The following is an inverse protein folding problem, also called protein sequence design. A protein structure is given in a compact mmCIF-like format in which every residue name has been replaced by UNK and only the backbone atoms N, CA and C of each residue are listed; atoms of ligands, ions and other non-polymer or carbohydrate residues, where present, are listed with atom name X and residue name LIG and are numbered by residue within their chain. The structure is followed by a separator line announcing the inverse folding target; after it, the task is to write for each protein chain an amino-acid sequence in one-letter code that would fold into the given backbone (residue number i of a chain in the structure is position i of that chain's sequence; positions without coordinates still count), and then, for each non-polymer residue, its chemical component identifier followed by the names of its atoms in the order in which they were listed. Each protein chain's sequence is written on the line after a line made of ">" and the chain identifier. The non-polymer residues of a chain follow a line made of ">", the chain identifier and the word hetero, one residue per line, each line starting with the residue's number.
data_IF_282151108175
#
_entry.id   IF_282151108175
#
_cell.length_a   1.000
_cell.length_b   1.000
_cell.length_c   1.000
_cell.angle_alpha   90.00
_cell.angle_beta   90.00
_cell.angle_gamma   90.00
#
_symmetry.space_group_name_H-M   'P 1'
#
loop_
_entity.id
_entity.type
_entity.pdbx_description
1 polymer ?
#
# COMPACT_ATOMS: atom_id res chain seq x y z
N UNK A 1 -30.41 -0.28 6.92
CA UNK A 1 -29.51 -2.02 6.75
C UNK A 1 -27.94 -1.63 6.25
N UNK A 2 -26.95 -1.63 7.16
CA UNK A 2 -25.54 -1.16 6.92
C UNK A 2 -24.92 -2.22 5.34
N UNK A 3 -24.56 -2.16 4.59
CA UNK A 3 -23.36 -2.78 3.20
C UNK A 3 -22.93 -3.47 3.68
N UNK A 4 -23.53 -4.92 3.57
CA UNK A 4 -22.40 -6.67 3.97
C UNK A 4 -21.22 -6.37 3.31
N UNK A 5 -20.54 -6.67 3.94
CA UNK A 5 -19.01 -7.43 3.63
C UNK A 5 -18.74 -8.08 2.70
N UNK A 6 -19.45 -8.60 1.57
CA UNK A 6 -19.24 -8.95 0.13
C UNK A 6 -19.50 -7.95 -0.56
N UNK A 7 -20.60 -6.71 -0.26
CA UNK A 7 -20.59 -5.53 -1.05
C UNK A 7 -19.64 -4.55 -1.38
N UNK A 8 -18.67 -4.58 0.10
CA UNK A 8 -17.29 -4.27 0.55
C UNK A 8 -16.41 -4.61 -0.75
N UNK A 9 -16.41 -5.87 -0.33
CA UNK A 9 -15.28 -6.30 -1.28
C UNK A 9 -15.61 -6.38 -2.90
N UNK A 10 -17.17 -6.48 -3.23
CA UNK A 10 -17.30 -6.40 -4.91
C UNK A 10 -16.65 -4.74 -5.23
N UNK A 11 -17.17 -3.72 -4.26
CA UNK A 11 -16.75 -2.73 -4.40
C UNK A 11 -15.18 -2.09 -4.89
N UNK A 12 -14.39 -2.88 -3.89
CA UNK A 12 -13.19 -2.93 -3.80
C UNK A 12 -12.85 -3.03 -5.42
N UNK A 13 -12.93 -4.80 -5.34
CA UNK A 13 -12.44 -5.46 -6.65
C UNK A 13 -12.83 -4.66 -7.82
N UNK A 14 -13.86 -4.40 -8.01
CA UNK A 14 -14.16 -3.15 -9.31
C UNK A 14 -13.29 -1.66 -8.93
N UNK A 15 -12.94 -1.38 -8.34
CA UNK A 15 -11.94 -0.24 -7.93
C UNK A 15 -10.36 -0.12 -8.32
N UNK A 16 -9.94 -1.64 -8.14
CA UNK A 16 -8.83 -1.94 -8.15
C UNK A 16 -7.75 -3.10 -8.85
N UNK A 17 -8.66 -3.69 -9.86
CA UNK A 17 -8.24 -4.14 -10.95
C UNK A 17 -8.09 -2.77 -12.26
N UNK A 18 -7.45 -2.35 -12.27
CA UNK A 18 -6.52 -1.54 -13.55
C UNK A 18 -5.64 -2.85 -13.82
N UNK A 19 -5.94 -3.25 -15.01
CA UNK A 19 -4.65 -3.94 -15.42
C UNK A 19 -3.65 -3.07 -16.14
N UNK A 20 -2.49 -2.53 -15.83
CA UNK A 20 -1.50 -1.90 -16.57
C UNK A 20 -0.58 -0.88 -15.80
N UNK A 21 -0.91 -0.90 -14.08
CA UNK A 21 -0.02 -0.05 -13.63
C UNK A 21 0.32 -0.86 -11.71
N UNK A 22 -0.08 -2.21 -12.02
CA UNK A 22 0.56 -2.82 -10.79
C UNK A 22 1.82 -3.49 -11.12
N UNK A 23 3.18 -3.13 -10.61
CA UNK A 23 4.35 -4.22 -10.57
C UNK A 23 4.13 -5.22 -9.39
N UNK A 24 4.78 -6.45 -9.53
CA UNK A 24 5.04 -7.53 -8.82
C UNK A 24 6.19 -7.57 -8.00
N UNK A 25 5.76 -6.90 -6.60
CA UNK A 25 6.56 -6.90 -5.60
C UNK A 25 7.44 -8.37 -5.22
N UNK A 26 8.45 -9.00 -5.91
CA UNK A 26 9.06 -10.02 -6.03
C UNK A 26 9.82 -10.33 -4.30
N UNK A 27 9.73 -10.38 -3.28
CA UNK A 27 10.24 -10.34 -1.92
C UNK A 27 9.69 -11.63 -0.89
N UNK A 28 11.28 -12.11 -0.42
CA UNK A 28 10.53 -12.68 1.10
C UNK A 28 10.74 -11.81 2.24
N UNK A 29 9.60 -12.00 3.38
CA UNK A 29 9.80 -11.61 4.11
C UNK A 29 9.60 -12.28 5.57
N UNK A 30 9.78 -11.78 6.85
CA UNK A 30 9.52 -12.70 8.01
C UNK A 30 8.63 -13.21 8.35
N UNK A 31 8.31 -14.63 8.75
CA UNK A 31 6.66 -14.45 9.26
C UNK A 31 5.86 -13.50 9.78
N UNK A 32 6.65 -12.77 11.03
CA UNK A 32 5.92 -12.13 12.01
C UNK A 32 5.50 -10.92 11.07
N UNK A 33 6.46 -10.37 10.46
CA UNK A 33 6.41 -9.06 9.22
C UNK A 33 4.92 -9.37 8.64
N UNK A 34 4.98 -10.62 7.90
CA UNK A 34 4.05 -10.69 7.20
C UNK A 34 2.45 -10.74 8.38
N UNK A 35 2.60 -11.31 9.33
CA UNK A 35 1.56 -11.67 10.00
C UNK A 35 1.13 -10.32 10.88
N UNK A 36 2.23 -9.45 11.04
CA UNK A 36 1.70 -8.25 11.29
C UNK A 36 0.58 -7.33 10.13
N UNK A 37 1.00 -7.62 8.65
CA UNK A 37 0.29 -6.96 7.86
C UNK A 37 -0.97 -7.87 7.81
N UNK A 38 -1.29 -9.13 7.89
CA UNK A 38 -2.71 -9.76 7.67
C UNK A 38 -3.02 -9.03 8.93
N UNK A 39 -2.40 -9.22 9.70
CA UNK A 39 -3.88 -8.36 11.24
C UNK A 39 -3.92 -6.95 10.77
N UNK A 40 -3.65 -5.91 10.54
CA UNK A 40 -3.95 -4.82 9.86
C UNK A 40 -4.44 -4.61 8.91
N UNK A 41 -4.52 -5.47 7.82
CA UNK A 41 -5.51 -5.33 6.83
C UNK A 41 -6.32 -5.89 7.03
N UNK A 42 -6.77 -6.88 8.21
CA UNK A 42 -8.25 -7.34 8.61
C UNK A 42 -8.51 -6.26 9.52
N UNK A 43 -8.38 -5.62 10.12
CA UNK A 43 -8.85 -4.98 11.21
C UNK A 43 -9.55 -3.43 9.91
N UNK A 44 -8.80 -2.96 9.42
CA UNK A 44 -9.23 -2.38 8.32
C UNK A 44 -10.01 -2.85 6.96
N UNK A 45 -10.23 -3.96 7.04
CA UNK A 45 -11.28 -4.59 6.01
C UNK A 45 -10.40 -4.90 4.71
N UNK A 46 -9.42 -4.64 4.18
CA UNK A 46 -8.95 -4.41 3.47
C UNK A 46 -7.85 -5.26 3.33
N UNK A 47 -7.28 -5.66 1.65
CA UNK A 47 -6.55 -6.50 1.21
C UNK A 47 -4.69 -6.42 1.76
N UNK A 48 -3.91 -7.16 1.94
CA UNK A 48 -2.64 -6.96 2.20
C UNK A 48 -1.95 -5.76 1.56
N UNK A 49 -2.40 -5.93 -0.12
CA UNK A 49 -1.80 -5.18 -1.08
C UNK A 49 -1.95 -3.78 -0.69
N UNK A 50 -3.14 -3.56 -0.32
CA UNK A 50 -3.72 -1.96 -0.52
C UNK A 50 -3.14 -1.60 1.50
N UNK A 51 -2.99 -2.80 2.21
CA UNK A 51 -2.02 -2.04 3.65
C UNK A 51 -1.11 -1.82 3.54
N UNK A 52 -0.15 -2.76 2.41
CA UNK A 52 0.69 -2.10 2.08
C UNK A 52 1.22 -0.95 1.57
N UNK A 53 0.27 -0.58 0.20
CA UNK A 53 0.33 0.48 -0.41
C UNK A 53 0.34 1.74 0.83
N UNK A 54 -0.84 1.38 1.61
CA UNK A 54 -1.19 3.31 2.31
C UNK A 54 -0.58 3.51 3.41
N UNK A 55 0.56 1.84 3.83
CA UNK A 55 1.78 2.18 4.95
C UNK A 55 2.82 3.17 4.36
N UNK A 56 3.15 2.20 3.11
CA UNK A 56 4.17 3.12 2.51
C UNK A 56 4.02 4.37 1.84
N UNK A 57 3.06 4.92 1.55
CA UNK A 57 2.78 6.68 1.15
C UNK A 57 2.12 6.86 2.54
N UNK A 58 2.07 6.51 3.41
CA UNK A 58 1.86 7.18 4.95
C UNK A 58 3.34 7.64 5.09
N UNK A 59 4.23 6.69 5.61
CA UNK A 59 5.82 6.79 6.05
C UNK A 59 6.64 7.69 4.97
N UNK A 60 6.40 7.43 3.68
CA UNK A 60 6.75 8.49 2.34
C UNK A 60 6.42 9.60 2.99
N UNK A 61 5.34 10.17 3.20
CA UNK A 61 4.85 11.47 3.25
C UNK A 61 5.26 11.68 4.61
N UNK A 62 5.72 10.98 6.05
CA UNK A 62 6.01 11.49 6.85
C UNK A 62 7.56 11.81 6.86
N UNK A 63 8.04 11.20 6.50
CA UNK A 63 10.18 11.07 5.53
C UNK A 63 9.64 12.19 4.98
N UNK A 64 8.83 12.72 3.72
CA UNK A 64 9.33 14.09 2.97
C UNK A 64 8.60 15.59 3.94
N UNK A 65 7.68 15.27 4.90
CA UNK A 65 7.46 16.19 5.52
C UNK A 65 8.44 16.65 6.50
N UNK A 66 9.61 15.56 7.23
CA UNK A 66 10.99 16.03 8.11
C UNK A 66 11.99 16.35 7.01
N UNK A 67 11.86 16.57 5.64
CA UNK A 67 13.23 16.87 4.70
C UNK A 67 12.74 18.71 4.16
N UNK A 68 13.96 19.03 4.15
CA UNK A 68 14.53 20.25 3.96
C UNK A 68 14.41 20.29 2.42
N UNK A 69 14.89 19.18 1.95
CA UNK A 69 15.16 19.28 0.25
C UNK A 69 14.47 17.47 0.01
N UNK A 70 13.77 17.72 -0.59
CA UNK A 70 12.70 16.51 -1.31
C UNK A 70 13.14 15.84 -2.99
N UNK A 71 14.55 16.80 -3.16
CA UNK A 71 14.65 16.39 -4.60
C UNK A 71 15.16 15.69 -4.87
N UNK A 72 16.48 15.50 -3.59
CA UNK A 72 17.49 14.23 -3.25
C UNK A 72 16.90 12.91 -2.35
N UNK A 73 15.70 12.77 -2.37
CA UNK A 73 15.04 11.49 -2.32
C UNK A 73 14.51 11.04 -3.89
N UNK A 74 13.95 11.51 -4.68
CA UNK A 74 13.61 11.15 -5.99
C UNK A 74 14.87 10.98 -6.62
N UNK A 75 15.73 11.70 -7.10
CA UNK A 75 17.24 11.85 -7.24
C UNK A 75 17.95 10.45 -7.35
N UNK A 76 17.87 9.74 -5.62
CA UNK A 76 18.54 8.65 -5.04
C UNK A 76 17.75 7.74 -6.28
N UNK A 77 17.02 7.68 -6.28
CA UNK A 77 15.72 6.67 -6.66
C UNK A 77 15.62 6.16 -8.05
N UNK A 78 16.84 6.41 -8.93
CA UNK A 78 16.93 6.35 -10.24
C UNK A 78 15.67 6.52 -11.43
N UNK A 79 14.98 7.77 -11.49
CA UNK A 79 14.07 7.85 -12.56
C UNK A 79 14.55 9.64 -12.94
N UNK A 80 15.03 9.55 -14.17
CA UNK A 80 14.77 11.31 -14.52
C UNK A 80 12.94 10.55 -15.25
N UNK A 81 11.95 11.52 -14.80
CA UNK A 81 11.04 11.92 -15.56
C UNK A 81 9.98 11.93 -17.15
#
# INVERSE_FOLDING_TARGET
>A
MGMSTAERQRAYRRRHLRDGADERLSMVVPVQVKRRLERLARHRGVSQRVMLAVALASLEQEILNGMDDTSAFYDSAGGSL
#
